data_IF_091341576364
#
_entry.id   IF_091341576364
#
_cell.length_a   1.000
_cell.length_b   1.000
_cell.length_c   1.000
_cell.angle_alpha   90.00
_cell.angle_beta   90.00
_cell.angle_gamma   90.00
#
_symmetry.space_group_name_H-M   'P 1'
#
loop_
_entity.id
_entity.type
_entity.pdbx_description
1 polymer ?
#
# COMPACT_ATOMS: atom_id res chain seq x y z
N UNK A 1 25.45 0.27 -25.10
CA UNK A 1 25.19 -0.32 -24.11
C UNK A 1 23.90 -0.24 -23.70
N UNK A 2 22.99 -1.00 -24.39
CA UNK A 2 21.17 -0.93 -24.16
C UNK A 2 20.89 -1.46 -23.10
N UNK A 3 21.56 -3.06 -22.46
CA UNK A 3 20.94 -3.85 -21.49
C UNK A 3 20.66 -3.58 -20.30
N UNK A 4 21.29 -2.38 -19.66
CA UNK A 4 21.14 -1.88 -18.43
C UNK A 4 20.34 -1.08 -18.57
N UNK A 5 19.37 0.25 -19.40
CA UNK A 5 18.27 0.65 -18.76
C UNK A 5 16.66 0.19 -19.31
N UNK A 6 17.50 -0.55 -19.97
CA UNK A 6 15.71 -2.01 -20.62
C UNK A 6 16.03 -2.89 -18.98
N UNK A 7 16.55 -3.48 -18.68
CA UNK A 7 16.27 -4.02 -17.29
C UNK A 7 16.05 -3.30 -16.25
N UNK A 8 16.40 -2.21 -15.92
CA UNK A 8 16.26 -1.25 -14.70
C UNK A 8 14.84 -0.95 -15.31
N UNK A 9 14.81 -0.36 -16.26
CA UNK A 9 12.97 0.13 -16.90
C UNK A 9 11.98 -1.24 -16.28
N UNK A 10 12.30 -2.67 -16.88
CA UNK A 10 11.39 -3.72 -16.50
C UNK A 10 11.51 -3.88 -14.89
N UNK A 11 12.67 -3.68 -13.62
CA UNK A 11 12.46 -4.23 -12.72
C UNK A 11 11.77 -2.82 -12.00
N UNK A 12 11.93 -1.48 -12.67
CA UNK A 12 10.91 -0.53 -12.12
C UNK A 12 9.37 -0.60 -12.11
N UNK A 13 8.85 -1.46 -13.76
CA UNK A 13 7.49 -1.11 -14.08
C UNK A 13 7.24 -3.10 -13.28
N UNK A 14 7.97 -3.47 -13.00
CA UNK A 14 7.61 -4.93 -11.83
C UNK A 14 7.46 -4.69 -10.49
N UNK A 15 8.69 -4.15 -9.88
CA UNK A 15 8.29 -3.72 -8.99
C UNK A 15 7.28 -2.73 -8.14
N UNK A 16 6.59 -1.73 -9.14
CA UNK A 16 5.82 -0.87 -8.71
C UNK A 16 4.23 -1.50 -8.77
N UNK A 17 4.32 -2.38 -10.10
CA UNK A 17 3.24 -3.26 -10.34
C UNK A 17 2.84 -4.41 -9.46
N UNK A 18 3.97 -4.60 -8.87
CA UNK A 18 4.27 -6.05 -7.21
C UNK A 18 3.59 -4.50 -6.03
N UNK A 19 4.08 -4.14 -6.01
CA UNK A 19 3.81 -2.78 -4.73
C UNK A 19 2.67 -2.24 -4.75
N UNK A 20 1.72 -2.36 -5.99
CA UNK A 20 0.09 -1.97 -5.76
C UNK A 20 -0.66 -3.25 -5.61
N UNK A 21 -0.42 -4.48 -6.00
CA UNK A 21 -0.59 -6.19 -5.66
C UNK A 21 -0.84 -5.84 -4.24
N UNK A 22 0.78 -5.64 -3.77
CA UNK A 22 1.10 -5.90 -2.23
C UNK A 22 1.20 -4.80 -1.08
N UNK A 23 0.87 -3.34 -0.89
CA UNK A 23 1.32 -2.28 -0.87
C UNK A 23 1.75 -2.17 0.73
N UNK A 24 1.79 -3.44 1.74
CA UNK A 24 1.87 -3.44 3.16
C UNK A 24 3.41 -4.13 2.62
N UNK A 25 3.88 -4.89 1.67
CA UNK A 25 5.35 -5.12 2.04
C UNK A 25 5.88 -4.23 0.76
N UNK A 26 5.50 -3.31 0.08
CA UNK A 26 6.33 -2.39 -0.45
C UNK A 26 7.32 -1.49 0.14
N UNK A 27 8.55 -1.68 -0.80
CA UNK A 27 9.63 -0.83 0.01
C UNK A 27 9.30 0.49 -1.05
N UNK A 28 8.77 1.61 -0.59
CA UNK A 28 9.14 3.22 -0.80
C UNK A 28 10.25 3.06 -1.23
N UNK A 29 11.34 3.32 -0.65
CA UNK A 29 12.11 4.04 -1.01
C UNK A 29 13.03 3.62 -1.94
N UNK A 30 13.24 2.34 -1.91
CA UNK A 30 13.92 1.39 -3.05
C UNK A 30 12.85 1.60 -4.59
N UNK A 31 12.00 1.56 -4.28
CA UNK A 31 10.92 2.44 -5.51
C UNK A 31 11.43 3.82 -6.06
N UNK A 32 11.60 4.83 -5.12
CA UNK A 32 12.11 5.89 -5.47
C UNK A 32 13.52 6.11 -5.95
N UNK A 33 14.68 4.97 -5.37
CA UNK A 33 16.14 4.91 -6.06
C UNK A 33 16.02 4.38 -7.67
N UNK A 34 15.06 3.11 -7.87
CA UNK A 34 14.84 2.58 -9.04
C UNK A 34 14.39 3.87 -9.75
N UNK A 35 13.35 4.57 -9.23
CA UNK A 35 12.83 5.94 -10.63
C UNK A 35 13.74 6.40 -10.92
N UNK A 36 14.98 7.27 -9.99
CA UNK A 36 15.80 7.97 -10.02
C UNK A 36 16.78 7.59 -11.02
N UNK A 37 17.01 6.53 -10.74
CA UNK A 37 18.04 5.27 -11.72
C UNK A 37 17.58 5.41 -13.31
N UNK A 38 16.24 4.72 -13.13
CA UNK A 38 15.98 4.45 -14.17
C UNK A 38 15.84 6.29 -15.38
N UNK A 39 15.57 7.42 -14.72
CA UNK A 39 15.16 8.68 -15.35
C UNK A 39 16.36 9.05 -15.66
N UNK A 40 17.55 8.80 -14.98
CA UNK A 40 19.21 9.49 -14.73
C UNK A 40 19.17 8.70 -16.41
N UNK A 41 19.29 7.75 -16.59
CA UNK A 41 19.66 6.94 -17.93
C UNK A 41 18.99 6.72 -19.25
N UNK A 42 17.35 7.63 -18.40
CA UNK A 42 16.47 7.31 -19.77
C UNK A 42 16.71 9.19 -20.90
N UNK A 43 16.72 9.07 -21.94
CA UNK A 43 17.74 10.38 -23.12
C UNK A 43 16.44 11.35 -22.66
N UNK A 44 17.05 12.53 -22.27
CA UNK A 44 16.56 13.78 -21.93
C UNK A 44 15.30 14.19 -22.48
N UNK A 45 14.51 13.92 -23.77
CA UNK A 45 13.52 14.14 -24.33
C UNK A 45 12.69 13.42 -23.64
N UNK A 46 12.66 12.28 -23.12
CA UNK A 46 11.63 11.24 -22.65
C UNK A 46 11.71 11.08 -20.88
N UNK A 47 12.60 12.19 -20.39
CA UNK A 47 13.11 11.95 -18.84
C UNK A 47 11.83 12.41 -18.08
N UNK A 48 11.36 13.45 -18.59
CA UNK A 48 9.47 13.98 -17.79
C UNK A 48 8.74 12.87 -18.21
N UNK A 49 8.21 12.66 -19.08
CA UNK A 49 7.50 11.43 -19.22
C UNK A 49 7.44 10.32 -18.11
N UNK A 50 8.67 9.75 -18.32
CA UNK A 50 8.60 8.51 -17.75
C UNK A 50 9.33 9.14 -16.23
N UNK A 51 9.45 9.87 -15.59
CA UNK A 51 9.52 10.44 -14.57
C UNK A 51 7.94 10.70 -14.14
N UNK A 52 7.33 11.44 -14.67
CA UNK A 52 5.68 11.28 -14.66
C UNK A 52 4.57 10.04 -14.29
N UNK A 53 4.92 9.37 -15.49
CA UNK A 53 4.54 7.69 -15.38
C UNK A 53 5.14 7.07 -13.61
N UNK A 54 5.97 7.49 -13.52
CA UNK A 54 6.81 6.43 -12.34
C UNK A 54 6.50 6.90 -11.13
N UNK A 55 5.79 8.91 -11.04
CA UNK A 55 5.68 9.52 -10.04
C UNK A 55 3.91 9.04 -9.83
N UNK A 56 3.23 8.88 -10.82
CA UNK A 56 2.00 8.60 -10.84
C UNK A 56 1.50 7.16 -10.11
N UNK A 57 2.56 6.20 -10.65
CA UNK A 57 2.26 4.90 -9.82
C UNK A 57 2.76 4.67 -8.85
N UNK A 58 3.70 5.42 -8.04
CA UNK A 58 4.37 5.17 -6.81
C UNK A 58 2.70 6.02 -6.22
N UNK A 59 2.01 6.97 -6.30
CA UNK A 59 1.41 7.45 -5.98
C UNK A 59 0.14 6.66 -5.36
N UNK A 60 -0.28 5.65 -6.68
CA UNK A 60 -0.97 4.79 -6.66
C UNK A 60 -0.76 3.64 -5.49
N UNK A 61 0.56 3.37 -5.40
CA UNK A 61 1.24 2.25 -4.09
C UNK A 61 0.75 3.12 -3.00
N UNK A 62 1.26 4.02 -2.71
CA UNK A 62 0.72 5.07 -1.19
C UNK A 62 -0.41 5.08 -1.17
N UNK A 63 -1.69 5.58 -2.05
CA UNK A 63 -2.77 5.50 -1.52
C UNK A 63 -3.21 4.29 -1.39
N UNK A 64 -3.05 2.88 -1.83
CA UNK A 64 -3.57 1.61 -1.51
C UNK A 64 -2.71 1.79 -0.27
N UNK A 65 -1.54 1.78 0.27
CA UNK A 65 -0.93 1.54 1.21
C UNK A 65 -2.16 2.02 2.71
N UNK A 66 -2.16 3.32 2.48
CA UNK A 66 -3.00 4.39 3.18
C UNK A 66 -4.68 2.95 3.58
N UNK A 67 -5.40 2.65 1.92
CA UNK A 67 -7.08 2.42 2.30
C UNK A 67 -6.56 1.83 3.09
N UNK A 68 -5.67 0.40 3.06
CA UNK A 68 -5.20 -0.60 3.61
C UNK A 68 -5.39 -0.17 5.43
N UNK A 69 -4.37 0.80 5.67
CA UNK A 69 -3.87 1.24 7.14
C UNK A 69 -5.45 2.07 7.81
N UNK A 70 -6.11 2.46 6.79
CA UNK A 70 -7.43 3.21 7.19
C UNK A 70 -7.95 1.66 7.76
N UNK A 71 -8.27 0.69 6.98
CA UNK A 71 -9.36 -0.62 7.19
C UNK A 71 -8.72 -1.12 7.79
N UNK A 72 -7.26 -0.97 8.66
CA UNK A 72 -7.29 -1.86 10.02
C UNK A 72 -7.23 -1.02 11.18
N UNK A 73 -6.83 0.40 11.03
CA UNK A 73 -7.98 1.13 12.16
C UNK A 73 -9.45 0.89 12.86
N UNK A 74 -9.83 1.00 11.17
CA UNK A 74 -11.67 0.68 11.71
C UNK A 74 -11.49 -1.04 12.07
N UNK A 75 -11.06 -1.79 11.83
CA UNK A 75 -11.02 -2.99 12.45
C UNK A 75 -10.58 -2.94 13.63
N UNK A 76 -9.75 -2.05 14.32
CA UNK A 76 -9.20 -2.40 15.50
C UNK A 76 -10.27 -1.11 16.76
N UNK A 77 -10.66 -0.52 16.00
CA UNK A 77 -11.98 0.44 16.99
C UNK A 77 -13.20 -0.34 16.84
N UNK A 78 -13.89 -0.89 16.12
CA UNK A 78 -14.98 -2.28 16.22
C UNK A 78 -14.57 -2.84 16.75
N UNK A 79 -13.38 -3.54 16.98
CA UNK A 79 -12.85 -4.46 17.79
C UNK A 79 -13.12 -3.86 19.27
N UNK A 80 -12.64 -3.13 19.84
CA UNK A 80 -12.66 -2.52 20.86
C UNK A 80 -14.04 -2.13 21.75
N UNK A 81 -14.87 -1.30 20.71
CA UNK A 81 -16.37 -1.72 21.28
C UNK A 81 -17.07 -2.98 21.40
N UNK A 82 -16.91 -3.71 20.81
CA UNK A 82 -17.91 -4.83 21.11
C UNK A 82 -17.41 -5.28 22.35
N UNK A 83 -16.17 -5.18 23.10
CA UNK A 83 -15.93 -5.53 24.16
C UNK A 83 -16.47 -4.76 25.56
N UNK A 84 -17.22 -4.13 24.97
CA UNK A 84 -17.70 -2.97 26.46
C UNK A 84 -19.15 -3.54 26.19
N UNK A 85 -19.97 -4.67 25.95
CA UNK A 85 -21.10 -4.78 26.18
C UNK A 85 -21.36 -5.67 27.64
N UNK A 86 -21.80 -4.75 28.70
CA UNK A 86 -21.45 -5.78 30.40
C UNK A 86 -22.61 -6.66 29.70
N UNK A 87 -21.95 -7.96 30.29
CA UNK A 87 -23.03 -8.94 30.66
C UNK A 87 -24.17 -8.89 31.64
N UNK A 88 -25.58 -8.43 30.84
CA UNK A 88 -26.36 -8.71 31.33
C UNK A 88 -26.50 -9.92 31.97
N UNK A 89 -26.70 -10.26 33.57
CA UNK A 89 -26.93 -11.60 34.21
C UNK A 89 -28.34 -11.22 34.24
N UNK A 90 -29.32 -11.98 32.66
CA UNK A 90 -30.57 -11.84 32.91
C UNK A 90 -30.99 -12.92 34.12
N UNK A 91 -31.25 -12.31 35.52
CA UNK A 91 -31.68 -13.48 36.33
C UNK A 91 -32.87 -13.87 36.56
N UNK A 92 -32.99 -15.06 35.70
CA UNK A 92 -34.24 -15.75 35.44
C UNK A 92 -34.74 -16.55 37.07
N UNK A 93 -36.12 -15.19 37.60
CA UNK A 93 -36.47 -15.48 38.68
C UNK A 93 -37.26 -16.68 38.66
N UNK A 94 -36.55 -17.68 38.94
CA UNK A 94 -37.75 -19.20 39.27
C UNK A 94 -37.87 -19.01 40.41
N UNK A 95 -39.73 -19.54 40.43
CA UNK A 95 -40.50 -20.08 41.50
C UNK A 95 -41.97 -19.82 41.38
N UNK A 96 -43.12 -20.68 40.75
CA UNK A 96 -43.33 -21.37 41.59
C UNK A 96 -44.14 -21.55 43.00
N UNK A 97 -44.98 -21.09 43.67
CA UNK A 97 -46.29 -21.89 43.85
C UNK A 97 -47.22 -20.70 43.45
#
# INVERSE_FOLDING_TARGET
MPKLTEQLELQLWQSLKVATEDPEAADVLHLGELVEAVVALTPPLQQMTIAAVAIEQLTNVLEAAEAVLSQWLDTRLRSSESSSRPHVCVLRESGVV
#
